data_IF_947807020866
#
_entry.id   IF_947807020866
#
_cell.length_a   1.000
_cell.length_b   1.000
_cell.length_c   1.000
_cell.angle_alpha   90.00
_cell.angle_beta   90.00
_cell.angle_gamma   90.00
#
_symmetry.space_group_name_H-M   'P 1'
#
loop_
_entity.id
_entity.type
_entity.pdbx_description
1 polymer ?
#
# COMPACT_ATOMS: atom_id res chain seq x y z
N UNK A 1 5.89 14.20 -13.26
CA UNK A 1 5.54 14.17 -11.74
C UNK A 1 4.53 13.05 -11.16
N UNK A 2 3.16 13.01 -12.63
CA UNK A 2 2.09 12.46 -11.52
C UNK A 2 2.21 10.73 -11.38
N UNK A 3 3.27 10.27 -12.90
CA UNK A 3 3.92 8.76 -12.68
C UNK A 3 4.60 8.61 -11.40
N UNK A 4 5.21 9.48 -10.69
CA UNK A 4 5.78 8.91 -9.20
C UNK A 4 4.84 9.07 -8.50
N UNK A 5 3.45 9.97 -8.75
CA UNK A 5 2.35 10.05 -7.34
C UNK A 5 1.71 8.43 -7.94
N UNK A 6 1.54 8.24 -8.59
CA UNK A 6 0.73 6.81 -9.27
C UNK A 6 2.07 5.31 -8.34
N UNK A 7 3.24 5.50 -8.95
CA UNK A 7 3.96 4.39 -7.91
C UNK A 7 4.19 4.35 -6.85
N UNK A 8 3.82 5.91 -5.92
CA UNK A 8 3.94 6.14 -4.55
C UNK A 8 2.38 4.94 -3.84
N UNK A 9 1.38 6.03 -4.78
CA UNK A 9 0.03 5.24 -4.68
C UNK A 9 -0.09 3.58 -4.11
N UNK A 10 0.68 2.74 -5.18
CA UNK A 10 0.64 1.43 -4.90
C UNK A 10 1.81 1.24 -4.38
N UNK A 11 2.50 1.65 -3.50
CA UNK A 11 3.39 1.30 -2.56
C UNK A 11 2.15 1.32 -1.11
N UNK A 12 1.90 2.69 -0.86
CA UNK A 12 1.06 3.00 -0.01
C UNK A 12 -0.13 1.87 0.07
N UNK A 13 -0.46 1.26 -0.89
CA UNK A 13 -1.73 0.46 -0.71
C UNK A 13 -0.87 -0.78 -0.80
N UNK A 14 0.00 -1.56 -1.47
CA UNK A 14 0.43 -2.49 -1.40
C UNK A 14 0.89 -2.76 0.64
N UNK A 15 1.37 -1.52 0.95
CA UNK A 15 1.47 -1.29 2.45
C UNK A 15 0.10 -1.67 3.34
N UNK A 16 -1.10 -0.92 2.44
CA UNK A 16 -1.79 -1.04 4.04
C UNK A 16 -2.35 -2.58 3.29
N UNK A 17 -2.75 -3.16 2.56
CA UNK A 17 -3.35 -4.64 2.61
C UNK A 17 -2.55 -6.01 2.96
N UNK A 18 -1.44 -5.32 3.41
CA UNK A 18 -0.13 -6.53 3.84
C UNK A 18 0.53 -7.38 2.34
N UNK A 19 0.94 -7.16 1.52
CA UNK A 19 1.65 -7.52 0.37
C UNK A 19 2.99 -7.05 0.34
N UNK A 20 3.29 -8.22 1.05
CA UNK A 20 4.81 -9.19 1.31
C UNK A 20 5.52 -9.50 0.24
N UNK A 21 5.17 -9.08 -0.64
CA UNK A 21 5.90 -9.43 -2.14
C UNK A 21 6.09 -8.28 -3.38
N UNK A 22 5.50 -7.08 -2.97
CA UNK A 22 5.47 -5.89 -3.87
C UNK A 22 7.02 -5.88 -4.07
N UNK A 23 7.77 -5.98 -5.43
CA UNK A 23 8.85 -6.13 -5.46
C UNK A 23 9.10 -5.20 -6.55
N UNK A 24 10.76 -4.74 -7.55
CA UNK A 24 10.40 -3.96 -8.51
C UNK A 24 9.58 -4.57 -10.18
N UNK A 25 10.00 -5.55 -9.75
CA UNK A 25 9.05 -6.62 -11.11
C UNK A 25 7.69 -6.26 -11.47
N UNK A 26 6.74 -6.38 -10.22
CA UNK A 26 5.49 -5.77 -9.90
C UNK A 26 5.26 -4.51 -10.32
N UNK A 27 6.27 -4.07 -11.32
CA UNK A 27 5.57 -2.55 -11.36
C UNK A 27 6.05 -2.40 -12.50
N UNK A 28 5.95 -1.58 -13.81
CA UNK A 28 6.04 -1.38 -14.98
C UNK A 28 5.64 -0.20 -15.74
N UNK A 29 6.30 0.14 -16.72
CA UNK A 29 6.30 1.42 -17.11
C UNK A 29 6.03 0.94 -18.50
N UNK A 30 5.83 2.02 -19.13
CA UNK A 30 5.00 2.22 -20.75
C UNK A 30 4.80 3.67 -21.22
N UNK A 31 5.57 3.36 -22.49
CA UNK A 31 5.86 4.78 -23.55
C UNK A 31 5.13 4.81 -24.21
N UNK A 32 3.45 4.85 -24.70
CA UNK A 32 2.66 5.08 -26.06
C UNK A 32 3.16 6.14 -27.03
N UNK A 33 2.95 7.56 -26.42
CA UNK A 33 3.15 8.42 -27.04
C UNK A 33 4.19 9.12 -26.46
N UNK A 34 5.69 8.96 -26.41
CA UNK A 34 6.84 9.48 -26.23
C UNK A 34 7.16 9.84 -24.53
N UNK A 35 5.89 9.57 -23.52
CA UNK A 35 6.00 9.97 -22.42
C UNK A 35 5.90 8.93 -21.65
N UNK A 36 6.99 8.37 -20.57
CA UNK A 36 7.10 7.18 -20.04
C UNK A 36 5.65 7.50 -18.63
N UNK A 37 5.18 6.31 -18.65
CA UNK A 37 3.43 6.26 -17.64
C UNK A 37 3.65 5.13 -16.98
N UNK A 38 2.91 4.93 -15.95
CA UNK A 38 3.27 3.82 -15.08
C UNK A 38 1.92 2.74 -16.17
N UNK A 39 1.84 1.54 -16.06
CA UNK A 39 1.03 0.86 -16.31
C UNK A 39 0.02 0.67 -14.99
N UNK A 40 -1.78 0.03 -15.59
CA UNK A 40 -2.31 -0.29 -14.65
C UNK A 40 -1.46 -1.43 -13.69
N UNK A 41 -1.70 -1.10 -12.19
CA UNK A 41 -1.41 -1.93 -11.38
C UNK A 41 -1.68 -3.86 -11.10
N UNK A 42 -0.89 -4.44 -10.93
CA UNK A 42 -1.07 -5.71 -10.68
C UNK A 42 -0.68 -6.94 -9.68
N UNK A 43 -0.86 -7.62 -9.52
CA UNK A 43 -0.31 -9.03 -8.82
C UNK A 43 -0.57 -8.10 -6.78
N UNK A 44 -1.40 -7.72 -6.65
CA UNK A 44 -1.74 -7.00 -5.61
C UNK A 44 -2.60 -7.55 -4.78
N UNK A 45 -1.94 -8.68 -3.80
CA UNK A 45 -2.31 -9.20 -3.31
C UNK A 45 -1.75 -9.04 -1.68
N UNK A 46 -2.83 -9.49 -0.52
CA UNK A 46 -2.38 -10.09 0.93
C UNK A 46 -1.54 -11.24 0.94
N UNK A 47 -0.25 -11.41 1.55
CA UNK A 47 0.40 -12.12 1.63
C UNK A 47 0.52 -12.92 3.35
N UNK A 48 0.03 -12.12 3.91
CA UNK A 48 0.21 -12.34 5.36
C UNK A 48 -0.39 -13.46 5.86
N UNK A 49 -1.76 -14.19 5.71
CA UNK A 49 -2.30 -15.35 6.15
C UNK A 49 -1.03 -16.50 5.07
N UNK A 50 -0.64 -16.18 4.40
CA UNK A 50 0.64 -17.27 3.32
C UNK A 50 1.94 -16.85 4.83
N UNK A 51 2.28 -15.61 4.77
CA UNK A 51 3.81 -15.58 5.88
C UNK A 51 3.18 -16.08 7.28
N UNK A 52 2.33 -16.69 7.44
CA UNK A 52 1.85 -17.32 9.37
C UNK A 52 1.66 -15.58 10.11
N UNK A 53 1.30 -14.67 9.21
CA UNK A 53 1.72 -13.10 10.22
C UNK A 53 2.83 -12.86 10.43
N UNK A 54 3.71 -13.44 10.59
CA UNK A 54 5.07 -13.37 10.10
C UNK A 54 5.06 -11.89 9.55
N UNK A 55 5.48 -10.77 9.48
CA UNK A 55 4.99 -9.59 8.76
C UNK A 55 6.19 -8.95 8.04
N UNK A 56 6.78 -9.93 7.19
CA UNK A 56 7.98 -9.06 6.24
C UNK A 56 7.61 -8.44 5.03
N UNK A 57 7.66 -7.43 5.17
CA UNK A 57 7.22 -6.06 4.20
C UNK A 57 8.19 -6.12 3.13
N UNK A 58 8.20 -6.74 1.73
CA UNK A 58 9.11 -6.87 0.76
C UNK A 58 9.98 -5.53 0.63
N UNK A 59 9.03 -4.39 0.29
CA UNK A 59 9.80 -2.99 0.13
C UNK A 59 9.99 -2.04 1.54
N UNK A 60 11.52 -2.21 1.42
CA UNK A 60 11.79 -0.88 2.70
C UNK A 60 11.99 0.42 2.22
N UNK A 61 11.10 1.14 2.33
CA UNK A 61 10.52 2.54 2.51
C UNK A 61 11.92 3.25 3.20
N UNK A 62 13.04 3.68 2.79
CA UNK A 62 14.15 4.26 3.73
C UNK A 62 15.09 3.84 4.27
N UNK A 63 15.14 2.66 4.38
CA UNK A 63 15.36 1.33 5.68
C UNK A 63 14.72 1.25 6.79
N UNK A 64 13.20 1.26 6.66
CA UNK A 64 12.07 0.87 7.69
C UNK A 64 11.03 0.05 6.62
N UNK A 65 11.06 -1.23 7.58
CA UNK A 65 10.42 -2.68 7.01
C UNK A 65 8.73 -2.10 7.33
N UNK A 66 8.47 -1.94 8.37
CA UNK A 66 7.72 -2.12 9.50
C UNK A 66 7.61 -0.80 10.44
N UNK A 67 5.90 -0.44 10.73
CA UNK A 67 5.19 0.36 11.36
C UNK A 67 5.43 1.66 10.60
N UNK A 68 5.30 1.95 9.31
CA UNK A 68 5.07 3.23 8.82
C UNK A 68 4.11 3.91 8.69
N UNK A 69 4.18 5.22 9.03
CA UNK A 69 2.93 6.00 9.28
C UNK A 69 2.95 7.14 8.15
N UNK A 70 1.44 7.60 7.73
CA UNK A 70 1.72 9.05 7.22
C UNK A 70 2.64 9.56 6.68
N UNK A 71 3.44 10.21 7.62
CA UNK A 71 4.31 11.23 8.57
C UNK A 71 5.92 10.16 6.88
N UNK A 72 5.84 8.86 7.06
CA UNK A 72 7.46 8.33 6.40
C UNK A 72 6.86 8.45 4.93
N UNK A 73 5.21 8.48 4.25
CA UNK A 73 4.58 8.23 2.88
C UNK A 73 5.19 9.81 2.74
N UNK A 74 4.51 10.87 3.32
CA UNK A 74 4.71 12.27 2.97
C UNK A 74 5.91 12.29 3.05
N UNK A 75 7.18 12.35 3.78
CA UNK A 75 8.24 12.23 3.53
C UNK A 75 9.15 11.32 2.33
N UNK A 76 8.77 10.25 1.98
CA UNK A 76 9.32 9.44 1.00
C UNK A 76 8.79 10.07 -0.67
N UNK A 77 7.67 10.75 -0.11
CA UNK A 77 7.16 11.95 -1.81
C UNK A 77 7.81 13.15 -1.85
N UNK A 78 7.97 13.58 -0.69
CA UNK A 78 8.67 14.58 -0.91
C UNK A 78 9.90 14.41 -1.25
N UNK A 79 10.93 13.44 -0.79
CA UNK A 79 12.25 12.99 -1.62
C UNK A 79 12.18 12.65 -3.29
N UNK A 80 10.98 12.12 -3.24
CA UNK A 80 10.69 11.98 -4.85
C UNK A 80 10.20 13.19 -5.29
N UNK A 81 10.24 14.30 -5.20
CA UNK A 81 9.75 15.56 -6.00
C UNK A 81 8.31 15.79 -5.87
N UNK A 82 7.60 14.54 -5.03
CA UNK A 82 6.27 15.02 -4.90
C UNK A 82 5.69 15.72 -4.17
N UNK A 83 4.95 16.88 -4.65
CA UNK A 83 4.21 17.66 -3.67
C UNK A 83 3.37 17.23 -2.61
N UNK A 84 3.63 17.43 -1.39
CA UNK A 84 3.26 17.43 0.36
C UNK A 84 1.98 16.80 -0.23
N UNK A 85 1.36 17.96 -0.51
CA UNK A 85 -0.24 18.39 -0.73
C UNK A 85 -0.80 16.83 -1.54
N UNK A 86 -0.11 16.75 -2.49
CA UNK A 86 -0.58 15.50 -3.78
C UNK A 86 -0.39 14.54 -2.97
N UNK A 87 0.55 14.29 -1.98
CA UNK A 87 0.60 12.58 -0.90
C UNK A 87 -0.27 12.52 -0.16
N UNK A 88 -0.06 13.74 0.30
CA UNK A 88 -1.80 13.58 1.63
C UNK A 88 -3.41 13.53 0.91
N UNK A 89 -3.43 14.22 -0.18
CA UNK A 89 -4.69 13.80 -0.86
C UNK A 89 -4.65 12.52 -0.99
N UNK A 90 -3.51 11.65 -1.69
CA UNK A 90 -3.84 10.47 -2.41
C UNK A 90 -3.85 9.16 -1.11
N UNK A 91 -3.44 9.96 0.04
CA UNK A 91 -3.65 8.61 1.26
C UNK A 91 -5.06 8.67 1.88
N UNK A 92 -5.50 10.22 1.82
CA UNK A 92 -6.68 10.69 2.45
C UNK A 92 -7.81 9.72 1.00
N UNK A 93 -7.14 9.79 0.01
CA UNK A 93 -8.52 8.51 -1.30
C UNK A 93 -8.15 7.32 -0.67
N UNK A 94 -7.23 6.95 -0.55
CA UNK A 94 -6.75 5.42 0.04
C UNK A 94 -7.65 5.10 1.50
N UNK A 95 -7.86 6.36 2.35
CA UNK A 95 -8.28 5.55 3.76
C UNK A 95 -9.99 6.25 3.15
N UNK A 96 -10.32 6.50 2.33
CA UNK A 96 -11.65 6.72 2.33
C UNK A 96 -12.58 5.40 1.34
N UNK A 97 -11.23 4.66 0.60
CA UNK A 97 -11.53 3.26 -0.35
C UNK A 97 -11.77 2.20 0.79
N UNK A 98 -10.73 2.41 1.89
CA UNK A 98 -10.66 1.30 2.50
C UNK A 98 -11.15 1.17 3.78
N UNK A 99 -11.70 2.34 4.17
CA UNK A 99 -12.10 2.28 5.89
C UNK A 99 -13.32 1.25 6.03
N UNK A 100 -14.56 0.92 5.41
CA UNK A 100 -14.85 -0.22 5.15
C UNK A 100 -14.98 -1.06 5.08
N UNK A 101 -13.68 -1.79 4.30
CA UNK A 101 -13.11 -3.13 4.35
C UNK A 101 -12.90 -3.83 5.24
N UNK A 102 -12.25 -3.47 6.51
CA UNK A 102 -12.31 -4.20 8.07
C UNK A 102 -13.34 -5.12 7.93
N UNK A 103 -14.60 -4.36 8.10
CA UNK A 103 -15.90 -5.05 8.94
C UNK A 103 -15.94 -6.21 7.63
N UNK A 104 -15.64 -5.90 6.42
CA UNK A 104 -16.54 -6.85 5.33
C UNK A 104 -15.16 -8.15 5.22
N UNK A 105 -13.95 -8.26 5.90
CA UNK A 105 -13.40 -9.28 6.42
C UNK A 105 -14.00 -10.64 5.91
N UNK A 106 -14.98 -10.68 6.80
CA UNK A 106 -16.04 -11.70 6.66
C UNK A 106 -16.21 -12.49 5.45
N UNK A 107 -16.64 -11.69 4.12
CA UNK A 107 -17.15 -11.81 3.38
C UNK A 107 -16.02 -12.52 1.94
N UNK A 108 -15.02 -12.92 2.41
CA UNK A 108 -13.83 -13.85 1.98
C UNK A 108 -14.01 -15.18 2.02
N UNK A 109 -14.53 -15.59 3.24
CA UNK A 109 -14.35 -17.33 3.37
C UNK A 109 -12.81 -17.44 4.07
N UNK A 110 -12.95 -16.91 5.25
CA UNK A 110 -11.85 -17.39 5.92
C UNK A 110 -11.95 -17.74 7.03
N UNK A 111 -11.32 -18.72 7.85
CA UNK A 111 -11.68 -19.09 9.19
C UNK A 111 -11.94 -18.32 9.73
N UNK A 112 -12.64 -17.61 11.11
CA UNK A 112 -12.76 -17.06 12.43
C UNK A 112 -11.01 -16.33 12.63
N UNK A 113 -10.79 -17.39 12.97
CA UNK A 113 -8.60 -16.63 13.32
C UNK A 113 -7.97 -15.82 12.03
N UNK A 114 -8.30 -16.16 10.86
CA UNK A 114 -7.69 -15.94 9.75
C UNK A 114 -8.48 -14.32 9.70
N UNK A 115 -10.06 -14.02 9.58
CA UNK A 115 -10.25 -13.22 9.42
C UNK A 115 -10.03 -12.09 10.30
N UNK A 116 -10.11 -12.81 11.74
CA UNK A 116 -9.69 -11.66 12.66
C UNK A 116 -8.60 -11.40 12.94
N UNK A 117 -7.58 -11.77 12.21
CA UNK A 117 -6.16 -11.39 12.13
C UNK A 117 -6.22 -10.24 10.82
N UNK A 118 -6.81 -10.55 9.58
CA UNK A 118 -7.07 -9.74 8.92
C UNK A 118 -7.34 -8.53 8.94
N UNK A 119 -8.48 -8.20 9.79
CA UNK A 119 -9.44 -6.94 10.42
C UNK A 119 -8.44 -6.32 11.07
N UNK A 120 -7.87 -7.10 12.04
CA UNK A 120 -7.07 -6.27 12.99
C UNK A 120 -5.93 -5.62 12.27
N UNK A 121 -5.23 -6.37 11.63
CA UNK A 121 -3.97 -5.39 10.56
C UNK A 121 -4.34 -4.51 9.83
N UNK A 122 -6.00 -4.48 9.01
CA UNK A 122 -6.15 -3.47 8.50
C UNK A 122 -6.92 -2.00 9.50
N UNK A 123 -6.98 -2.33 10.12
CA UNK A 123 -7.37 -1.21 11.04
C UNK A 123 -6.31 -0.81 11.74
N UNK A 124 -5.49 -1.67 11.93
CA UNK A 124 -3.86 -1.40 13.05
C UNK A 124 -3.31 -0.12 11.74
N UNK A 125 -3.16 -0.60 10.43
CA UNK A 125 -2.70 0.20 9.26
C UNK A 125 -3.60 1.64 8.98
N UNK A 126 -4.69 1.22 8.88
CA UNK A 126 -5.84 2.30 8.73
C UNK A 126 -5.19 4.07 9.70
N UNK A 127 -5.21 2.93 10.87
CA UNK A 127 -4.99 3.86 12.06
C UNK A 127 -3.69 4.64 11.82
N UNK A 128 -2.41 4.40 11.77
CA UNK A 128 -1.20 4.95 11.26
C UNK A 128 -1.17 5.89 10.12
N UNK A 129 -2.23 5.73 8.98
CA UNK A 129 -2.19 6.69 7.71
C UNK A 129 -2.88 7.65 8.01
N UNK A 130 -3.85 7.84 9.06
CA UNK A 130 -4.31 9.21 9.70
C UNK A 130 -3.74 10.14 9.95
#
# INVERSE_FOLDING_TARGET
MIALAELLKVVVFSWLIGNGDLHGKNMSIYNPDGVWEPTPSYDLLCTQPYARWNDPIALNLFGRANTLTRNNFVEAGARLGVRTRATMNMIDRIIDSAIEWPDRCGEIGFDDLQTEHLKQMLRTRLASLK
#
